data_IF_177376093284
#
_entry.id   IF_177376093284
#
_cell.length_a   1.000
_cell.length_b   1.000
_cell.length_c   1.000
_cell.angle_alpha   90.00
_cell.angle_beta   90.00
_cell.angle_gamma   90.00
#
_symmetry.space_group_name_H-M   'P 1'
#
loop_
_entity.id
_entity.type
_entity.pdbx_description
1 polymer ?
#
# COMPACT_ATOMS: atom_id res chain seq x y z
N UNK A 1 -10.38 -20.71 48.21
CA UNK A 1 -9.55 -21.04 46.86
C UNK A 1 -9.06 -19.99 46.23
N UNK A 2 -7.93 -20.90 45.53
CA UNK A 2 -6.88 -19.87 44.95
C UNK A 2 -7.03 -19.36 43.41
N UNK A 3 -6.54 -18.27 43.18
CA UNK A 3 -6.42 -17.89 41.85
C UNK A 3 -6.65 -19.03 40.53
N UNK A 4 -5.81 -19.93 40.48
CA UNK A 4 -5.75 -21.18 39.74
C UNK A 4 -6.87 -22.08 39.70
N UNK A 5 -6.76 -22.03 41.56
CA UNK A 5 -8.73 -22.71 41.13
C UNK A 5 -9.59 -22.39 40.18
N UNK A 6 -10.20 -20.95 40.41
CA UNK A 6 -10.66 -20.00 39.89
C UNK A 6 -10.91 -19.98 38.44
N UNK A 7 -9.79 -19.82 38.05
CA UNK A 7 -9.26 -19.94 36.52
C UNK A 7 -9.57 -21.30 35.80
N UNK A 8 -9.55 -22.75 36.48
CA UNK A 8 -9.64 -23.77 36.05
C UNK A 8 -10.95 -24.27 35.56
N UNK A 9 -11.70 -23.98 37.35
CA UNK A 9 -13.54 -23.69 37.27
C UNK A 9 -13.81 -23.39 36.23
N UNK A 10 -13.61 -22.09 35.92
CA UNK A 10 -14.42 -21.14 34.87
C UNK A 10 -14.29 -21.88 33.04
N UNK A 11 -12.90 -22.24 33.01
CA UNK A 11 -12.48 -23.16 31.90
C UNK A 11 -13.08 -24.29 31.91
N UNK A 12 -13.96 -25.31 32.78
CA UNK A 12 -14.64 -26.29 32.67
C UNK A 12 -15.46 -25.94 32.31
N UNK A 13 -16.27 -24.64 32.73
CA UNK A 13 -17.59 -23.94 32.62
C UNK A 13 -17.62 -23.71 31.23
N UNK A 14 -16.47 -24.13 30.08
CA UNK A 14 -16.30 -23.64 28.60
C UNK A 14 -16.04 -22.30 28.41
N UNK A 15 -15.77 -21.31 29.76
CA UNK A 15 -15.34 -20.06 29.25
C UNK A 15 -13.84 -19.64 28.56
N UNK A 16 -13.70 -19.06 27.85
CA UNK A 16 -13.04 -18.59 26.90
C UNK A 16 -11.79 -18.01 28.21
N UNK A 17 -10.54 -17.95 27.86
CA UNK A 17 -8.89 -17.62 28.80
C UNK A 17 -9.08 -16.12 28.67
N UNK A 18 -9.72 -15.12 27.54
CA UNK A 18 -10.10 -14.07 28.07
C UNK A 18 -10.60 -13.25 28.89
N UNK A 19 -12.02 -13.72 28.53
CA UNK A 19 -13.32 -13.47 29.57
C UNK A 19 -12.93 -14.18 31.07
N UNK A 20 -12.23 -15.54 31.44
CA UNK A 20 -11.70 -15.44 32.74
C UNK A 20 -10.62 -14.29 33.16
N UNK A 21 -9.69 -14.34 32.13
CA UNK A 21 -8.69 -12.87 32.79
C UNK A 21 -9.69 -11.63 32.90
N UNK A 22 -9.98 -11.26 31.97
CA UNK A 22 -11.01 -10.02 32.45
C UNK A 22 -12.00 -10.09 33.68
N UNK A 23 -12.72 -11.07 33.77
CA UNK A 23 -13.83 -11.44 34.93
C UNK A 23 -12.58 -11.49 36.43
N UNK A 24 -11.71 -12.42 36.74
CA UNK A 24 -11.25 -12.43 37.97
C UNK A 24 -9.42 -11.00 37.67
N UNK A 25 -9.90 -10.29 37.11
CA UNK A 25 -9.26 -9.20 36.99
C UNK A 25 -7.43 -9.58 36.41
N UNK A 26 -6.93 -10.32 36.24
CA UNK A 26 -5.93 -10.71 36.09
C UNK A 26 -5.39 -10.74 34.70
N UNK A 27 -3.95 -10.55 34.43
CA UNK A 27 -3.29 -10.23 33.07
C UNK A 27 -3.87 -12.11 32.50
N UNK A 28 -4.00 -11.83 30.80
CA UNK A 28 -4.63 -12.60 29.75
C UNK A 28 -3.21 -13.85 29.97
N UNK A 29 -1.92 -13.57 30.13
CA UNK A 29 -0.76 -14.36 29.89
C UNK A 29 -0.67 -15.51 31.06
N UNK A 30 -1.06 -14.48 32.81
CA UNK A 30 -1.42 -15.63 33.53
C UNK A 30 -2.44 -16.56 33.68
N UNK A 31 -3.62 -16.26 33.50
CA UNK A 31 -4.80 -17.48 32.82
C UNK A 31 -4.22 -18.49 32.10
N UNK A 32 -3.37 -18.22 30.89
CA UNK A 32 -2.78 -19.18 29.60
C UNK A 32 -1.89 -19.98 30.07
N UNK A 33 -0.95 -19.29 30.91
CA UNK A 33 -0.09 -20.54 31.90
C UNK A 33 -0.71 -21.33 32.61
N UNK A 34 -1.66 -20.65 33.53
CA UNK A 34 -2.34 -21.87 34.42
C UNK A 34 -3.32 -22.61 33.86
N UNK A 35 -4.03 -22.68 32.16
CA UNK A 35 -4.69 -23.75 31.40
C UNK A 35 -3.80 -24.48 30.94
N UNK A 36 -2.66 -23.92 30.06
CA UNK A 36 -1.40 -24.96 29.83
C UNK A 36 -0.98 -25.78 30.69
N UNK A 37 -0.62 -25.42 31.69
CA UNK A 37 -0.05 -26.23 33.20
C UNK A 37 -1.06 -27.22 32.88
N UNK A 38 -2.15 -27.11 32.93
CA UNK A 38 -2.93 -28.13 33.56
C UNK A 38 -3.38 -29.35 32.70
N UNK A 39 -3.22 -29.16 30.82
CA UNK A 39 -3.55 -29.69 29.94
C UNK A 39 -5.20 -29.75 29.34
N UNK A 40 -5.35 -28.31 30.25
CA UNK A 40 -6.90 -27.76 29.80
C UNK A 40 -6.25 -26.92 28.41
N UNK A 41 -6.60 -27.22 26.55
CA UNK A 41 -6.70 -26.75 25.55
C UNK A 41 -7.31 -24.99 25.78
N UNK A 42 -6.29 -24.07 26.17
CA UNK A 42 -6.75 -23.14 26.43
C UNK A 42 -7.72 -22.55 25.06
N UNK A 43 -9.01 -22.29 24.91
CA UNK A 43 -9.87 -21.92 23.82
C UNK A 43 -9.68 -20.77 23.46
N UNK A 44 -9.06 -20.13 22.33
CA UNK A 44 -8.84 -18.65 21.94
C UNK A 44 -10.03 -18.42 21.44
N UNK A 45 -10.30 -17.19 22.14
CA UNK A 45 -11.88 -16.71 21.06
C UNK A 45 -11.23 -16.56 19.73
N UNK A 46 -12.25 -17.29 19.58
CA UNK A 46 -12.59 -17.37 18.23
C UNK A 46 -13.40 -15.77 17.77
N UNK A 47 -12.49 -14.54 17.57
CA UNK A 47 -13.37 -13.78 17.01
C UNK A 47 -13.88 -14.03 15.67
N UNK A 48 -15.42 -14.04 16.49
CA UNK A 48 -16.36 -13.70 15.39
C UNK A 48 -15.91 -12.49 15.17
N UNK A 49 -15.64 -12.29 13.44
CA UNK A 49 -15.52 -10.83 12.70
C UNK A 49 -16.59 -10.04 13.25
N UNK A 50 -16.93 -9.08 14.16
CA UNK A 50 -17.51 -7.71 13.55
C UNK A 50 -17.13 -7.53 12.41
N UNK A 51 -18.65 -7.26 11.42
CA UNK A 51 -18.16 -7.51 9.89
C UNK A 51 -18.29 -5.61 10.02
N UNK A 52 -16.90 -5.23 10.48
CA UNK A 52 -16.12 -4.40 10.30
C UNK A 52 -17.41 -3.34 8.83
N UNK A 53 -17.35 -2.16 8.81
CA UNK A 53 -18.39 -1.02 7.59
C UNK A 53 -17.62 -2.04 6.60
N UNK A 54 -18.19 -2.23 5.28
CA UNK A 54 -17.26 -2.94 4.15
C UNK A 54 -16.41 -2.01 3.82
N UNK A 55 -15.42 -2.59 3.87
CA UNK A 55 -14.31 -1.09 2.95
C UNK A 55 -14.88 -1.16 1.81
N UNK A 56 -15.10 0.24 1.87
CA UNK A 56 -15.26 0.77 0.26
C UNK A 56 -14.50 0.51 -0.49
N UNK A 57 -14.46 0.04 -1.32
CA UNK A 57 -13.59 -0.67 -2.24
C UNK A 57 -12.89 0.73 -3.67
N UNK A 58 -12.34 1.02 -3.35
CA UNK A 58 -11.85 2.72 -4.05
C UNK A 58 -12.23 2.23 -5.71
N UNK A 59 -12.92 3.09 -6.12
CA UNK A 59 -12.86 2.56 -7.63
C UNK A 59 -11.47 2.75 -8.19
N UNK A 60 -11.00 2.40 -9.30
CA UNK A 60 -10.27 1.88 -10.30
C UNK A 60 -9.41 3.27 -10.94
N UNK A 61 -8.61 4.54 -10.68
CA UNK A 61 -8.08 5.68 -11.63
C UNK A 61 -8.46 4.79 -13.15
N UNK A 62 -9.67 5.44 -14.27
CA UNK A 62 -9.37 5.20 -15.66
C UNK A 62 -8.50 6.56 -16.11
N UNK A 63 -8.14 5.96 -17.51
CA UNK A 63 -6.86 7.00 -18.37
C UNK A 63 -7.94 8.34 -18.60
N UNK A 64 -8.90 7.90 -18.77
CA UNK A 64 -9.54 9.57 -19.15
C UNK A 64 -9.75 10.74 -17.87
N UNK A 65 -10.04 10.11 -17.02
CA UNK A 65 -9.78 10.59 -15.51
C UNK A 65 -8.79 11.42 -15.99
N UNK A 66 -7.36 10.80 -15.63
CA UNK A 66 -5.93 11.19 -15.76
C UNK A 66 -5.65 12.58 -16.96
N UNK A 67 -6.22 11.71 -17.87
CA UNK A 67 -6.06 13.09 -19.44
C UNK A 67 -7.05 14.07 -19.36
N UNK A 68 -8.23 13.82 -18.62
CA UNK A 68 -9.05 15.48 -18.33
C UNK A 68 -8.59 15.88 -16.93
N UNK A 69 -7.52 15.36 -16.23
CA UNK A 69 -6.78 16.28 -15.08
C UNK A 69 -5.77 16.47 -15.63
N UNK A 70 -4.96 16.75 -16.88
CA UNK A 70 -4.35 17.58 -17.11
C UNK A 70 -3.16 16.45 -17.39
N UNK A 71 -3.24 15.16 -16.90
CA UNK A 71 -1.89 14.13 -17.60
C UNK A 71 -1.69 14.26 -19.22
N UNK A 72 -0.49 14.59 -19.45
CA UNK A 72 0.05 14.36 -20.79
C UNK A 72 0.31 12.70 -21.23
N UNK A 73 0.69 12.31 -21.81
CA UNK A 73 1.47 11.23 -22.36
C UNK A 73 2.70 11.66 -22.13
N UNK A 74 3.56 10.47 -21.70
CA UNK A 74 5.25 10.87 -21.69
C UNK A 74 5.98 10.00 -22.24
N UNK A 75 5.82 8.84 -22.61
CA UNK A 75 6.59 7.67 -22.73
C UNK A 75 5.77 6.23 -22.54
N UNK A 76 6.23 5.00 -22.44
CA UNK A 76 6.50 4.07 -22.10
C UNK A 76 7.45 3.11 -21.81
N UNK A 77 7.21 2.28 -20.93
CA UNK A 77 8.11 0.87 -20.03
C UNK A 77 8.13 0.17 -21.61
N UNK A 78 10.34 -0.23 -22.05
CA UNK A 78 10.50 -1.30 -22.39
C UNK A 78 11.46 -1.84 -22.35
N UNK A 79 11.99 -3.05 -22.83
CA UNK A 79 13.35 -3.19 -22.50
C UNK A 79 14.46 -2.78 -23.12
N UNK A 80 15.38 -2.63 -23.21
CA UNK A 80 16.52 -2.45 -23.46
C UNK A 80 17.23 -3.35 -24.30
N UNK A 81 18.56 -3.33 -25.00
CA UNK A 81 19.04 -4.54 -25.56
C UNK A 81 19.67 -5.56 -24.51
N UNK A 82 20.09 -4.75 -23.55
CA UNK A 82 20.55 -5.24 -22.27
C UNK A 82 19.47 -5.74 -20.99
N UNK A 83 18.06 -5.96 -21.57
CA UNK A 83 17.24 -6.60 -20.77
C UNK A 83 16.75 -5.47 -19.58
N UNK A 84 17.52 -4.40 -19.35
CA UNK A 84 17.21 -3.16 -18.94
C UNK A 84 15.53 -2.58 -18.99
N UNK A 85 15.14 -1.68 -17.57
CA UNK A 85 14.22 -0.88 -18.16
C UNK A 85 14.02 0.44 -18.44
N UNK A 86 14.05 0.56 -19.53
CA UNK A 86 14.07 2.06 -20.31
C UNK A 86 12.71 2.85 -20.53
N UNK A 87 13.05 3.90 -20.74
CA UNK A 87 11.65 4.74 -21.27
C UNK A 87 12.06 5.33 -22.84
N UNK A 88 10.99 4.73 -23.76
CA UNK A 88 10.97 5.11 -25.21
C UNK A 88 11.69 6.32 -25.55
N UNK A 89 10.95 7.24 -24.75
CA UNK A 89 11.40 8.62 -25.21
C UNK A 89 12.20 9.67 -23.96
N UNK A 90 12.77 10.66 -24.25
CA UNK A 90 12.81 11.91 -23.33
C UNK A 90 12.27 12.32 -22.87
N UNK A 91 12.32 11.70 -21.24
CA UNK A 91 11.48 12.16 -20.42
C UNK A 91 11.91 13.99 -19.64
N UNK A 92 10.81 14.73 -18.70
CA UNK A 92 10.91 15.93 -18.73
C UNK A 92 11.96 15.93 -16.94
N UNK A 93 12.60 16.74 -17.04
CA UNK A 93 13.49 17.08 -15.82
C UNK A 93 13.08 17.20 -14.78
N UNK A 94 11.54 18.05 -15.35
CA UNK A 94 10.84 18.56 -13.88
C UNK A 94 10.06 18.14 -12.65
N UNK A 95 9.86 18.73 -11.90
CA UNK A 95 9.01 18.41 -10.24
C UNK A 95 7.54 17.96 -10.82
N UNK A 96 7.06 16.44 -10.50
CA UNK A 96 6.09 16.09 -11.13
C UNK A 96 5.40 14.99 -10.66
N UNK A 97 4.34 14.98 -10.88
CA UNK A 97 3.41 13.62 -10.93
C UNK A 97 3.53 12.60 -11.79
N UNK A 98 3.69 11.30 -11.96
CA UNK A 98 3.60 10.28 -12.87
C UNK A 98 2.42 9.09 -12.66
N UNK A 99 2.12 8.60 -13.61
CA UNK A 99 0.76 7.37 -13.45
C UNK A 99 1.71 6.52 -14.59
N UNK A 100 1.41 4.91 -14.14
CA UNK A 100 1.65 4.03 -14.96
C UNK A 100 0.60 3.22 -15.37
N UNK A 101 0.23 3.06 -16.78
CA UNK A 101 -0.60 2.63 -16.98
C UNK A 101 -0.74 1.22 -17.89
N UNK A 102 -2.06 0.44 -17.83
CA UNK A 102 -2.35 -0.49 -18.55
C UNK A 102 -3.66 -0.44 -18.72
N UNK A 103 -3.83 -1.28 -19.85
CA UNK A 103 -5.32 -1.33 -20.55
C UNK A 103 -6.55 -0.44 -19.90
N UNK A 104 -6.10 1.00 -20.20
CA UNK A 104 -6.85 2.14 -19.90
C UNK A 104 -6.86 2.56 -18.54
N UNK A 105 -6.46 1.67 -17.53
CA UNK A 105 -6.51 2.09 -16.02
C UNK A 105 -5.02 1.93 -15.19
N UNK A 106 -4.84 3.45 -14.33
CA UNK A 106 -3.52 3.89 -13.60
C UNK A 106 -3.08 2.41 -12.72
N UNK A 107 -1.94 1.94 -12.85
CA UNK A 107 -1.81 1.00 -11.49
C UNK A 107 -0.95 1.71 -10.41
N UNK A 108 -0.29 2.24 -10.92
CA UNK A 108 0.53 3.27 -9.78
C UNK A 108 0.78 4.55 -9.90
N UNK A 109 0.68 5.75 -8.82
CA UNK A 109 1.02 7.05 -9.08
C UNK A 109 1.87 7.32 -8.49
N UNK A 110 2.95 8.30 -8.47
CA UNK A 110 4.01 8.21 -7.90
C UNK A 110 4.27 9.69 -8.02
N UNK A 111 5.31 10.87 -7.10
CA UNK A 111 5.57 12.06 -7.25
C UNK A 111 7.02 11.63 -7.33
N UNK A 112 8.07 12.43 -8.15
CA UNK A 112 9.55 12.91 -8.25
C UNK A 112 9.93 14.62 -8.48
N UNK A 113 10.31 14.28 -7.04
CA UNK A 113 10.62 15.67 -6.52
C UNK A 113 12.11 16.05 -7.08
N UNK A 114 12.91 15.21 -7.71
CA UNK A 114 13.98 15.16 -8.10
C UNK A 114 14.10 15.45 -9.49
N UNK A 115 13.05 15.41 -10.39
CA UNK A 115 13.01 15.19 -11.85
C UNK A 115 12.07 13.70 -12.20
N UNK A 116 11.03 13.93 -12.94
CA UNK A 116 10.63 12.71 -13.58
C UNK A 116 11.32 11.76 -14.82
N UNK A 117 12.54 12.07 -15.32
CA UNK A 117 13.65 11.52 -15.88
C UNK A 117 14.48 11.11 -14.54
N UNK A 118 14.91 11.74 -14.07
CA UNK A 118 15.67 10.91 -12.93
C UNK A 118 15.08 9.83 -11.98
N UNK A 119 13.80 10.02 -11.28
CA UNK A 119 13.05 9.24 -11.47
C UNK A 119 12.59 7.73 -11.31
N UNK A 120 12.31 8.30 -13.05
CA UNK A 120 11.86 6.80 -13.78
C UNK A 120 13.15 6.14 -14.07
N UNK A 121 14.21 6.52 -14.45
CA UNK A 121 15.74 6.10 -14.13
C UNK A 121 16.34 5.20 -13.33
N UNK A 122 16.09 5.76 -11.75
CA UNK A 122 15.89 4.35 -10.77
C UNK A 122 15.37 3.42 -10.78
N UNK A 123 13.69 3.67 -11.60
CA UNK A 123 13.04 2.61 -11.58
C UNK A 123 13.71 1.41 -12.88
N UNK A 124 14.36 1.76 -13.69
CA UNK A 124 14.85 1.08 -14.65
C UNK A 124 16.49 0.17 -13.84
N UNK A 125 17.26 0.97 -13.18
CA UNK A 125 18.09 0.50 -12.41
C UNK A 125 18.34 1.09 -10.57
N UNK A 126 17.17 0.29 -10.14
CA UNK A 126 17.46 0.32 -8.85
C UNK A 126 18.35 -0.14 -8.21
N UNK A 127 18.84 1.07 -7.19
CA UNK A 127 19.75 0.59 -6.28
C UNK A 127 19.77 -0.46 -4.90
N UNK A 128 20.72 -0.52 -4.11
CA UNK A 128 20.78 -2.16 -3.59
C UNK A 128 19.64 -1.45 -2.46
N UNK A 129 19.56 -0.48 -1.51
CA UNK A 129 18.09 0.24 -0.70
C UNK A 129 17.45 0.66 -1.15
N UNK A 130 16.77 1.18 -2.55
CA UNK A 130 15.57 0.91 -2.98
C UNK A 130 14.52 0.57 -3.33
N UNK A 131 14.37 -0.16 -2.04
CA UNK A 131 13.31 -1.07 -1.70
C UNK A 131 12.22 -0.78 -2.73
N UNK A 132 11.16 0.18 -3.17
CA UNK A 132 10.40 0.58 -3.97
C UNK A 132 10.61 0.49 -5.24
N UNK A 133 11.79 0.76 -6.19
CA UNK A 133 12.19 0.58 -7.04
C UNK A 133 12.51 -0.79 -7.53
N UNK A 134 12.99 -1.51 -6.65
CA UNK A 134 13.48 -2.89 -6.51
C UNK A 134 11.59 -3.79 -7.09
N UNK A 135 11.02 -3.24 -6.16
CA UNK A 135 9.58 -4.02 -6.54
C UNK A 135 9.04 -3.07 -7.56
N UNK A 136 8.93 -2.06 -8.54
CA UNK A 136 8.36 -1.47 -9.24
C UNK A 136 8.85 -1.81 -10.59
N UNK A 137 10.34 -1.76 -10.55
CA UNK A 137 11.45 -2.85 -11.70
C UNK A 137 10.67 -4.49 -12.07
N UNK A 138 10.16 -4.98 -10.92
CA UNK A 138 9.76 -6.30 -11.29
C UNK A 138 8.57 -6.47 -11.77
N UNK A 139 7.73 -5.38 -10.97
CA UNK A 139 6.59 -5.59 -11.57
C UNK A 139 5.74 -4.81 -13.29
N UNK A 140 6.91 -3.98 -13.18
CA UNK A 140 7.12 -3.64 -14.69
C UNK A 140 7.69 -4.75 -15.25
N UNK A 141 8.61 -5.15 -15.21
CA UNK A 141 9.17 -6.25 -16.33
C UNK A 141 8.00 -7.44 -16.34
N UNK A 142 7.89 -8.04 -15.61
CA UNK A 142 6.64 -8.96 -15.00
C UNK A 142 5.54 -8.86 -16.25
N UNK A 143 5.33 -7.83 -16.42
CA UNK A 143 3.74 -7.32 -16.96
C UNK A 143 4.55 -6.81 -18.88
N UNK A 144 5.66 -6.59 -18.81
CA UNK A 144 6.05 -6.15 -20.29
C UNK A 144 6.13 -7.87 -20.69
N UNK A 145 7.19 -8.90 -20.07
CA UNK A 145 7.53 -10.16 -19.95
C UNK A 145 5.69 -11.10 -20.38
N UNK A 146 4.94 -10.59 -20.24
CA UNK A 146 3.25 -10.58 -20.47
C UNK A 146 2.78 -10.29 -21.65
N UNK A 147 3.50 -10.21 -22.11
CA UNK A 147 3.03 -9.26 -23.96
C UNK A 147 2.08 -7.69 -23.30
N UNK A 148 2.54 -7.71 -22.26
CA UNK A 148 1.91 -5.70 -21.89
C UNK A 148 2.90 -4.97 -22.03
N UNK A 149 1.78 -3.94 -22.36
CA UNK A 149 2.71 -2.29 -22.65
C UNK A 149 2.29 -1.73 -21.22
N UNK A 150 3.30 -0.91 -20.62
CA UNK A 150 2.97 -0.04 -19.38
C UNK A 150 3.78 1.14 -20.41
N UNK A 151 2.35 2.45 -20.12
CA UNK A 151 2.57 3.42 -20.52
C UNK A 151 2.60 4.40 -19.55
N UNK A 152 3.32 5.80 -19.41
CA UNK A 152 3.57 6.71 -18.59
C UNK A 152 3.01 7.81 -18.54
N UNK A 153 2.37 8.18 -17.85
CA UNK A 153 1.50 9.73 -17.95
C UNK A 153 2.03 10.28 -16.91
N UNK A 154 2.32 11.61 -17.22
CA UNK A 154 2.73 12.85 -15.85
C UNK A 154 1.98 14.33 -16.20
N UNK A 155 1.75 14.46 -15.21
CA UNK A 155 1.44 15.80 -14.77
C UNK A 155 2.30 17.05 -13.74
N UNK A 156 2.20 18.19 -13.86
CA UNK A 156 3.16 19.10 -13.50
C UNK A 156 1.93 20.45 -12.83
N UNK A 157 0.71 19.95 -11.35
CA UNK A 157 0.11 20.89 -11.27
C UNK A 157 1.11 22.46 -10.62
N UNK A 158 0.54 23.09 -10.66
CA UNK A 158 1.09 24.03 -9.95
C UNK A 158 0.96 24.22 -8.69
N UNK A 159 2.31 24.50 -7.94
CA UNK A 159 2.25 24.59 -6.20
C UNK A 159 1.08 25.99 -6.00
N UNK A 160 0.73 26.02 -4.50
CA UNK A 160 -0.28 26.62 -4.15
C UNK A 160 -0.09 27.21 -2.65
N UNK A 161 -0.92 27.98 -2.17
CA UNK A 161 -0.69 28.82 -0.79
C UNK A 161 -1.39 28.46 0.08
N UNK A 162 -1.48 28.47 1.17
CA UNK A 162 -2.46 28.01 2.40
C UNK A 162 -1.84 29.29 3.44
N UNK A 163 -2.70 30.70 3.69
CA UNK A 163 -2.29 31.67 4.39
C UNK A 163 -0.35 31.96 4.51
N UNK A 164 0.09 31.73 3.42
CA UNK A 164 1.55 32.15 3.13
C UNK A 164 2.11 30.92 3.70
N UNK A 165 1.76 29.68 3.43
CA UNK A 165 2.46 28.71 4.48
C UNK A 165 2.62 27.55 2.60
N UNK A 166 3.61 27.33 1.94
CA UNK A 166 3.45 26.78 1.09
C UNK A 166 2.84 25.03 1.22
N UNK A 167 2.01 24.45 -0.42
CA UNK A 167 1.59 23.85 -0.78
C UNK A 167 2.03 22.99 -1.75
N UNK A 168 2.96 21.77 -1.86
CA UNK A 168 3.07 21.11 -3.28
C UNK A 168 1.95 20.44 -4.09
N UNK A 169 1.89 20.94 -4.74
CA UNK A 169 0.68 20.47 -6.04
C UNK A 169 0.56 19.00 -6.25
N UNK A 170 2.07 18.49 -6.45
CA UNK A 170 2.51 17.40 -7.12
C UNK A 170 1.98 16.48 -6.05
N UNK A 171 2.27 16.87 -4.84
CA UNK A 171 2.43 15.98 -3.49
C UNK A 171 0.87 15.62 -3.13
N UNK A 172 0.31 16.78 -3.20
CA UNK A 172 -1.20 17.09 -2.85
C UNK A 172 -1.97 16.05 -3.99
N UNK A 173 -1.77 16.19 -5.14
CA UNK A 173 -1.96 15.66 -6.12
C UNK A 173 -2.04 13.93 -6.13
N UNK A 174 -0.57 13.90 -6.01
CA UNK A 174 -0.64 12.59 -5.95
C UNK A 174 -1.37 11.98 -4.51
N UNK A 175 -1.24 12.12 -3.47
CA UNK A 175 -1.91 11.58 -2.36
C UNK A 175 -3.49 11.62 -2.37
N UNK A 176 -3.81 12.75 -3.18
CA UNK A 176 -5.52 12.85 -3.75
C UNK A 176 -5.74 11.65 -3.76
N UNK A 177 -5.07 11.35 -5.50
CA UNK A 177 -5.40 10.29 -6.11
C UNK A 177 -5.27 8.61 -5.19
N UNK A 178 -3.88 8.48 -4.67
CA UNK A 178 -3.95 6.91 -3.89
C UNK A 178 -5.22 7.21 -2.36
N UNK A 179 -5.72 8.07 -2.13
CA UNK A 179 -6.58 8.28 -1.09
C UNK A 179 -7.81 8.32 -1.74
N UNK A 180 -7.79 8.80 -3.27
CA UNK A 180 -9.90 8.15 -4.30
C UNK A 180 -10.15 6.89 -5.00
N UNK A 181 -8.74 6.72 -5.06
CA UNK A 181 -9.10 5.63 -5.91
C UNK A 181 -7.72 4.24 -5.69
N UNK A 182 -8.69 3.04 -6.48
CA UNK A 182 -7.56 1.96 -6.32
C UNK A 182 -6.13 2.03 -7.24
N UNK A 183 -5.20 1.56 -6.51
CA UNK A 183 -3.53 2.18 -7.75
C UNK A 183 -3.17 0.73 -6.93
N UNK A 184 -3.28 -0.41 -7.55
CA UNK A 184 -2.96 -1.88 -7.24
C UNK A 184 -1.13 -1.92 -6.82
N UNK A 185 -0.80 -1.24 -7.17
CA UNK A 185 1.04 -1.02 -7.00
C UNK A 185 1.61 0.12 -6.28
N UNK A 186 0.46 1.09 -5.61
CA UNK A 186 0.85 1.74 -4.47
C UNK A 186 0.25 0.60 -3.27
N UNK A 187 1.71 0.44 -2.74
CA UNK A 187 1.52 0.25 -1.17
C UNK A 187 0.54 0.94 -0.33
N UNK A 188 -0.21 0.32 0.33
CA UNK A 188 -1.02 1.58 1.45
C UNK A 188 0.33 1.55 2.28
N UNK A 189 0.19 3.03 2.71
CA UNK A 189 0.91 3.52 3.75
C UNK A 189 -0.09 3.16 4.84
N UNK A 190 0.50 2.16 5.50
CA UNK A 190 -0.74 1.92 7.07
C UNK A 190 -0.75 3.79 7.44
N UNK A 191 -1.91 3.87 7.47
CA UNK A 191 -2.42 4.75 8.57
C UNK A 191 -1.85 4.70 9.81
#
# INVERSE_FOLDING_TARGET
MTTSARIRALASEGMATAEIARQLGIRYQHAYKVLKAGGLSPTPMVRQKRVAPSPTTKPPLPLSVLTEGGFAPAGRWMFSPTEELIVDIPLPKWVGVYAFVKDGYALYVGVATMGISKRLYFYGRPGISQRTSKRLNGLIKGELLASGSIDIYVAIPPDLEWNGLPIHGSAGLELGLIKKYALPWNMRSAG
#
